data_IF_117677011481
#
_entry.id   IF_117677011481
#
_cell.length_a   1.000
_cell.length_b   1.000
_cell.length_c   1.000
_cell.angle_alpha   90.00
_cell.angle_beta   90.00
_cell.angle_gamma   90.00
#
_symmetry.space_group_name_H-M   'P 1'
#
loop_
_entity.id
_entity.type
_entity.pdbx_description
1 polymer ?
#
# COMPACT_ATOMS: atom_id res chain seq x y z
N UNK A 1 -0.41 -21.76 -5.55
CA UNK A 1 0.31 -20.29 -5.72
C UNK A 1 0.16 -19.24 -4.87
N UNK A 2 1.37 -18.19 -4.80
CA UNK A 2 1.32 -17.21 -4.35
C UNK A 2 1.21 -15.71 -5.31
N UNK A 3 1.43 -16.07 -6.34
CA UNK A 3 0.68 -14.61 -7.20
C UNK A 3 0.36 -15.10 -8.69
N UNK A 4 -0.48 -15.39 -9.11
CA UNK A 4 -1.54 -15.53 -10.46
C UNK A 4 -1.53 -13.79 -11.42
N UNK A 5 -1.01 -13.81 -12.80
CA UNK A 5 -1.41 -12.45 -13.24
C UNK A 5 -2.39 -13.05 -14.59
N UNK A 6 -3.73 -12.44 -14.94
CA UNK A 6 -4.13 -12.39 -16.03
C UNK A 6 -3.68 -11.95 -17.39
N UNK A 7 -3.88 -11.62 -17.91
CA UNK A 7 -3.16 -11.11 -19.11
C UNK A 7 -3.94 -11.07 -20.40
N UNK A 8 -4.18 -9.90 -21.08
CA UNK A 8 -4.79 -10.23 -22.69
C UNK A 8 -3.95 -10.00 -23.66
N UNK A 9 -4.12 -11.32 -24.39
CA UNK A 9 -3.20 -11.35 -25.66
C UNK A 9 -3.70 -10.29 -26.59
N UNK A 10 -2.41 -9.89 -27.35
CA UNK A 10 -2.44 -9.06 -28.51
C UNK A 10 -1.82 -9.78 -29.54
N UNK A 11 -2.37 -10.34 -31.11
CA UNK A 11 -1.74 -10.77 -31.74
C UNK A 11 -0.47 -9.97 -32.69
N UNK A 12 -1.03 -8.39 -32.68
CA UNK A 12 -0.31 -7.47 -33.10
C UNK A 12 1.77 -7.66 -33.01
N UNK A 13 1.58 -7.42 -31.08
CA UNK A 13 2.74 -7.95 -30.65
C UNK A 13 3.87 -9.38 -30.71
N UNK A 14 5.23 -9.37 -30.33
CA UNK A 14 5.81 -10.37 -30.24
C UNK A 14 4.91 -11.47 -29.18
N UNK A 15 5.15 -12.67 -28.94
CA UNK A 15 4.80 -13.43 -27.80
C UNK A 15 5.72 -13.19 -26.98
N UNK A 16 5.28 -12.92 -25.48
CA UNK A 16 6.34 -12.43 -24.08
C UNK A 16 7.05 -13.59 -23.84
N UNK A 17 8.14 -12.80 -23.74
CA UNK A 17 9.66 -13.92 -23.63
C UNK A 17 9.40 -15.25 -22.81
N UNK A 18 8.41 -14.98 -21.61
CA UNK A 18 7.52 -16.15 -20.82
C UNK A 18 7.26 -17.61 -21.45
N UNK A 19 6.74 -16.88 -22.88
CA UNK A 19 6.30 -17.97 -23.95
C UNK A 19 7.02 -18.80 -24.27
N UNK A 20 8.24 -17.62 -25.00
CA UNK A 20 9.20 -18.72 -25.69
C UNK A 20 10.29 -19.27 -24.94
N UNK A 21 10.63 -19.03 -23.72
CA UNK A 21 11.28 -19.68 -22.44
C UNK A 21 10.66 -21.04 -22.17
N UNK A 22 9.29 -21.04 -22.29
CA UNK A 22 7.93 -21.88 -21.87
C UNK A 22 7.90 -23.13 -23.16
N UNK A 23 8.04 -22.37 -24.51
CA UNK A 23 7.36 -23.34 -25.60
C UNK A 23 8.47 -23.22 -26.56
N UNK A 24 9.47 -22.64 -26.21
CA UNK A 24 10.35 -22.13 -28.07
C UNK A 24 9.79 -21.68 -28.37
N UNK A 25 10.51 -20.55 -29.55
CA UNK A 25 9.98 -19.48 -30.68
C UNK A 25 8.94 -19.62 -31.38
N UNK A 26 9.00 -20.91 -32.22
CA UNK A 26 8.27 -21.32 -32.99
C UNK A 26 6.81 -21.52 -32.21
N UNK A 27 6.76 -22.44 -31.52
CA UNK A 27 5.18 -22.62 -30.48
C UNK A 27 4.53 -21.94 -29.81
N UNK A 28 5.50 -20.83 -29.46
CA UNK A 28 5.31 -19.64 -28.79
C UNK A 28 4.55 -18.95 -29.88
N UNK A 29 5.05 -18.32 -30.77
CA UNK A 29 4.72 -17.78 -32.11
C UNK A 29 3.27 -18.31 -32.71
N UNK A 30 3.24 -19.39 -32.52
CA UNK A 30 2.01 -19.87 -33.47
C UNK A 30 0.50 -20.02 -32.40
N UNK A 31 1.01 -20.03 -31.40
CA UNK A 31 -0.07 -20.55 -29.69
C UNK A 31 -0.42 -18.89 -29.80
N UNK A 32 0.57 -17.93 -29.69
CA UNK A 32 0.72 -16.56 -29.46
C UNK A 32 -0.88 -16.30 -30.84
N UNK A 33 -0.39 -16.60 -31.52
CA UNK A 33 -1.28 -16.26 -33.14
C UNK A 33 -3.21 -16.80 -32.59
N UNK A 34 -2.86 -17.88 -32.34
CA UNK A 34 -4.27 -18.86 -32.34
C UNK A 34 -5.28 -18.14 -31.07
N UNK A 35 -4.51 -18.31 -30.43
CA UNK A 35 -4.99 -17.11 -28.88
C UNK A 35 -6.06 -15.41 -29.01
N UNK A 36 -5.02 -15.39 -29.95
CA UNK A 36 -5.33 -13.67 -30.68
C UNK A 36 -5.75 -13.13 -29.19
N UNK A 37 -6.68 -11.96 -28.91
CA UNK A 37 -6.76 -11.60 -28.13
C UNK A 37 -7.73 -12.37 -26.59
N UNK A 38 -7.55 -13.09 -26.83
CA UNK A 38 -7.70 -14.38 -25.61
C UNK A 38 -7.27 -14.16 -24.51
N UNK A 39 -7.63 -14.51 -23.25
CA UNK A 39 -6.66 -14.68 -21.78
C UNK A 39 -5.44 -15.36 -21.49
N UNK A 40 -4.57 -15.33 -21.18
CA UNK A 40 -3.47 -15.75 -20.58
C UNK A 40 -2.57 -15.39 -19.16
N UNK A 41 -2.70 -16.56 -18.42
CA UNK A 41 -2.02 -16.57 -17.15
C UNK A 41 -0.54 -16.48 -16.92
N UNK A 42 -0.13 -15.56 -16.24
CA UNK A 42 1.62 -16.40 -15.46
C UNK A 42 0.93 -16.65 -13.81
N UNK A 43 1.80 -17.61 -13.35
CA UNK A 43 1.61 -18.05 -12.01
C UNK A 43 3.08 -18.05 -11.47
N UNK A 44 2.98 -17.32 -9.71
CA UNK A 44 4.53 -17.68 -9.49
C UNK A 44 4.28 -18.65 -8.30
N UNK A 45 4.71 -19.86 -8.03
CA UNK A 45 4.54 -20.62 -7.07
C UNK A 45 6.06 -20.33 -5.64
N UNK A 46 6.08 -21.00 -4.65
CA UNK A 46 6.96 -21.10 -3.50
C UNK A 46 8.51 -21.08 -3.90
N UNK A 47 8.85 -21.73 -5.43
CA UNK A 47 9.81 -22.03 -5.72
C UNK A 47 11.07 -20.58 -6.54
N UNK A 48 9.52 -19.42 -6.65
CA UNK A 48 10.31 -18.24 -7.22
C UNK A 48 10.37 -18.34 -8.98
N UNK A 49 9.82 -19.67 -9.41
CA UNK A 49 9.85 -19.92 -10.90
C UNK A 49 8.82 -19.62 -11.70
N UNK A 50 8.43 -18.99 -12.82
CA UNK A 50 6.86 -18.14 -13.52
C UNK A 50 6.51 -19.45 -14.02
N UNK A 51 5.14 -19.73 -14.13
CA UNK A 51 4.59 -20.76 -14.80
C UNK A 51 3.75 -20.12 -16.03
N UNK A 52 3.73 -20.83 -16.91
CA UNK A 52 2.58 -20.49 -17.81
C UNK A 52 1.73 -20.91 -17.92
N UNK A 53 0.36 -20.30 -18.39
CA UNK A 53 -1.15 -21.22 -17.88
C UNK A 53 -2.15 -20.88 -19.33
N UNK A 54 -2.44 -21.54 -19.99
CA UNK A 54 -3.31 -21.27 -20.99
C UNK A 54 -4.24 -22.51 -20.90
N UNK A 55 -5.00 -21.68 -21.95
CA UNK A 55 -6.54 -22.76 -21.90
C UNK A 55 -6.57 -24.04 -22.89
N UNK A 56 -6.75 -25.20 -22.18
CA UNK A 56 -6.71 -26.52 -22.61
C UNK A 56 -7.05 -26.58 -24.43
N UNK A 57 -7.97 -25.65 -24.44
CA UNK A 57 -8.26 -25.75 -25.94
C UNK A 57 -7.29 -25.19 -27.36
N UNK A 58 -6.43 -24.06 -26.09
CA UNK A 58 -5.28 -23.83 -27.25
C UNK A 58 -4.16 -25.09 -27.67
N UNK A 59 -4.55 -25.50 -26.59
CA UNK A 59 -2.64 -26.74 -26.10
C UNK A 59 -3.16 -27.97 -27.58
N UNK A 60 -1.38 -28.19 -28.11
CA UNK A 60 -1.82 -28.91 -29.48
C UNK A 60 -2.28 -30.14 -29.19
N UNK A 61 -2.63 -31.04 -29.81
CA UNK A 61 -2.65 -32.97 -29.58
C UNK A 61 -1.85 -33.46 -29.17
N UNK A 62 -0.15 -32.78 -30.13
CA UNK A 62 0.87 -33.18 -30.45
C UNK A 62 2.13 -32.56 -29.84
N UNK A 63 2.71 -32.47 -28.68
CA UNK A 63 3.84 -31.41 -28.16
C UNK A 63 4.78 -32.08 -27.78
N UNK A 64 6.44 -31.63 -28.68
CA UNK A 64 7.66 -32.14 -28.46
C UNK A 64 7.61 -32.78 -26.99
N UNK A 65 7.90 -33.74 -26.93
CA UNK A 65 8.86 -34.48 -25.43
C UNK A 65 9.80 -33.66 -24.22
N UNK A 66 10.25 -31.76 -24.53
CA UNK A 66 10.65 -31.99 -24.24
C UNK A 66 10.02 -30.35 -23.26
N UNK A 67 8.92 -30.08 -23.82
CA UNK A 67 7.86 -29.58 -22.90
C UNK A 67 7.47 -30.08 -21.48
N UNK A 68 8.01 -29.26 -20.00
CA UNK A 68 7.50 -29.79 -18.95
C UNK A 68 6.22 -29.04 -18.63
N UNK A 69 4.72 -29.89 -18.98
CA UNK A 69 3.78 -29.51 -19.24
C UNK A 69 2.65 -30.31 -17.68
N UNK A 70 1.70 -29.97 -17.54
CA UNK A 70 0.96 -30.85 -16.62
C UNK A 70 -0.72 -29.99 -17.38
N UNK A 71 -1.74 -30.88 -17.21
CA UNK A 71 -2.82 -30.52 -17.17
C UNK A 71 -3.82 -30.32 -15.99
N UNK A 72 -4.54 -29.61 -15.68
CA UNK A 72 -5.45 -28.86 -14.20
C UNK A 72 -6.74 -28.65 -14.89
N UNK A 73 -7.52 -29.60 -14.60
CA UNK A 73 -9.13 -29.31 -15.52
C UNK A 73 -9.24 -28.48 -16.90
N UNK A 74 -9.29 -27.47 -17.07
CA UNK A 74 -9.32 -26.97 -18.69
C UNK A 74 -8.63 -25.99 -18.41
N UNK A 75 -7.31 -26.37 -17.85
CA UNK A 75 -5.89 -25.70 -18.09
C UNK A 75 -4.82 -26.30 -18.36
N UNK A 76 -3.62 -25.91 -19.01
CA UNK A 76 -2.46 -26.63 -19.44
C UNK A 76 -1.40 -25.70 -18.36
N UNK A 77 -0.87 -26.18 -17.55
CA UNK A 77 0.72 -25.05 -16.68
C UNK A 77 1.69 -26.00 -17.53
N UNK A 78 2.93 -25.03 -17.65
CA UNK A 78 3.63 -25.09 -18.23
C UNK A 78 4.66 -24.61 -17.38
N UNK A 79 5.74 -25.44 -16.98
CA UNK A 79 7.34 -25.28 -16.19
C UNK A 79 8.41 -24.85 -16.66
N UNK A 80 9.36 -24.08 -15.84
CA UNK A 80 10.64 -24.28 -16.51
C UNK A 80 11.15 -25.34 -17.34
N UNK A 81 11.12 -26.59 -16.43
CA UNK A 81 11.63 -27.74 -16.97
C UNK A 81 10.95 -28.81 -15.35
N UNK A 82 11.53 -30.22 -15.74
CA UNK A 82 10.67 -31.75 -15.25
C UNK A 82 11.00 -31.62 -13.79
N UNK A 83 11.74 -30.69 -13.48
CA UNK A 83 11.98 -30.80 -11.64
C UNK A 83 10.76 -29.78 -11.14
N UNK A 84 10.77 -28.43 -11.96
CA UNK A 84 9.45 -27.78 -11.66
C UNK A 84 8.10 -27.84 -11.41
N UNK A 85 8.14 -28.64 -13.06
CA UNK A 85 6.78 -29.49 -12.82
C UNK A 85 6.48 -30.52 -11.87
N UNK A 86 7.27 -31.65 -11.42
CA UNK A 86 7.18 -31.95 -10.33
C UNK A 86 6.94 -31.46 -9.07
N UNK A 87 8.09 -30.39 -8.36
CA UNK A 87 7.43 -29.02 -7.05
C UNK A 87 6.03 -28.60 -7.67
N UNK A 88 5.58 -28.47 -8.54
CA UNK A 88 3.97 -27.85 -8.67
C UNK A 88 3.08 -29.43 -8.69
N UNK A 89 3.21 -30.14 -8.76
CA UNK A 89 2.68 -31.47 -9.24
C UNK A 89 2.59 -31.75 -7.53
N UNK A 90 3.87 -31.52 -6.59
CA UNK A 90 3.63 -31.65 -5.12
C UNK A 90 2.68 -30.48 -4.43
N UNK A 91 3.06 -29.60 -4.95
CA UNK A 91 2.06 -28.61 -4.24
C UNK A 91 0.97 -28.38 -4.66
N UNK A 92 0.09 -28.91 -5.74
CA UNK A 92 -0.92 -29.11 -5.74
C UNK A 92 -1.57 -30.01 -4.95
N UNK A 93 -1.25 -31.02 -4.67
CA UNK A 93 -1.00 -32.25 -4.17
C UNK A 93 -1.39 -32.21 -2.32
N UNK A 94 -0.70 -31.02 -2.19
CA UNK A 94 -0.60 -30.83 -0.84
C UNK A 94 -1.63 -29.39 -0.10
N UNK A 95 -2.05 -29.24 -1.99
CA UNK A 95 -3.28 -27.54 -1.25
C UNK A 95 -4.04 -27.50 -1.99
N UNK A 96 -4.64 -28.46 -2.53
CA UNK A 96 -5.76 -28.62 -3.31
C UNK A 96 -7.26 -29.72 -2.69
N UNK A 97 -6.99 -28.67 -1.15
CA UNK A 97 -8.52 -29.61 -0.80
C UNK A 97 -9.12 -28.29 -1.48
N UNK A 98 -10.16 -29.20 -2.53
CA UNK A 98 -11.36 -28.70 -2.73
C UNK A 98 -12.27 -27.77 -1.65
N UNK A 99 -12.61 -27.68 -1.08
CA UNK A 99 -13.50 -26.96 0.46
C UNK A 99 -14.48 -26.23 -0.46
N UNK A 100 -15.18 -27.56 -1.25
CA UNK A 100 -16.68 -27.32 -1.87
C UNK A 100 -17.87 -26.68 -1.04
N UNK A 101 -17.38 -26.96 0.41
CA UNK A 101 -18.33 -26.36 1.50
C UNK A 101 -18.27 -25.12 1.72
N UNK A 102 -19.02 -23.88 0.80
CA UNK A 102 -19.39 -22.73 1.25
C UNK A 102 -18.11 -21.81 0.62
N UNK A 103 -17.92 -21.77 -0.60
CA UNK A 103 -16.75 -20.56 -0.98
C UNK A 103 -17.56 -19.56 -0.55
N UNK A 104 -17.13 -18.39 0.28
CA UNK A 104 -16.67 -16.89 0.32
C UNK A 104 -17.30 -16.05 -1.51
N UNK A 105 -18.41 -15.37 -0.96
CA UNK A 105 -18.51 -14.32 -1.93
C UNK A 105 -17.14 -13.47 -2.31
N UNK A 106 -16.09 -12.83 -1.63
CA UNK A 106 -14.88 -12.51 -1.87
C UNK A 106 -13.91 -13.61 -2.52
N UNK A 107 -14.21 -14.81 -1.95
CA UNK A 107 -13.42 -15.81 -2.86
C UNK A 107 -14.02 -15.99 -4.26
N UNK A 108 -15.11 -16.07 -4.65
CA UNK A 108 -16.01 -16.13 -5.72
C UNK A 108 -15.43 -14.95 -6.44
N UNK A 109 -15.80 -14.03 -6.39
CA UNK A 109 -15.43 -12.55 -6.67
C UNK A 109 -13.43 -12.55 -7.51
N UNK A 110 -12.52 -13.19 -6.36
CA UNK A 110 -11.36 -13.16 -6.76
C UNK A 110 -11.55 -13.87 -7.89
N UNK A 111 -11.75 -15.65 -7.99
CA UNK A 111 -11.75 -16.19 -8.86
C UNK A 111 -12.34 -15.75 -10.47
N UNK A 112 -13.63 -15.24 -10.13
CA UNK A 112 -14.50 -14.51 -11.54
C UNK A 112 -13.01 -13.21 -11.82
N UNK A 113 -12.69 -12.32 -11.73
CA UNK A 113 -11.43 -11.35 -11.95
C UNK A 113 -10.49 -11.58 -13.40
N UNK A 114 -10.03 -13.12 -12.36
CA UNK A 114 -9.13 -13.86 -13.22
C UNK A 114 -9.18 -14.15 -14.79
N UNK A 115 -10.61 -14.64 -14.81
CA UNK A 115 -11.30 -15.34 -15.77
C UNK A 115 -11.91 -14.48 -16.98
N UNK A 116 -12.13 -12.85 -16.45
CA UNK A 116 -13.06 -12.19 -17.07
C UNK A 116 -12.04 -10.80 -18.02
N UNK A 117 -10.62 -10.60 -17.37
CA UNK A 117 -9.66 -9.57 -17.95
C UNK A 117 -8.41 -9.99 -16.98
N UNK A 118 -7.53 -8.97 -17.72
CA UNK A 118 -6.15 -8.46 -17.26
C UNK A 118 -6.65 -8.64 -15.45
N UNK A 119 -6.14 -8.98 -14.65
CA UNK A 119 -5.92 -9.00 -13.13
C UNK A 119 -4.99 -9.31 -12.60
N UNK A 120 -4.79 -9.42 -11.28
CA UNK A 120 -3.68 -9.77 -10.69
C UNK A 120 -4.32 -10.63 -9.10
N UNK A 121 -3.97 -11.49 -8.47
CA UNK A 121 -4.13 -12.25 -7.19
C UNK A 121 -2.99 -12.81 -6.49
N UNK A 122 -2.65 -12.57 -5.06
CA UNK A 122 -1.60 -12.53 -4.03
C UNK A 122 -2.07 -13.13 -2.98
N UNK A 123 -1.21 -13.95 -2.68
CA UNK A 123 -1.16 -14.33 -1.28
C UNK A 123 0.11 -13.37 -0.47
N UNK A 124 0.37 -13.09 0.90
CA UNK A 124 1.40 -12.76 1.50
C UNK A 124 2.75 -13.24 1.30
N UNK A 125 2.95 -14.15 0.88
CA UNK A 125 4.48 -14.62 0.04
C UNK A 125 4.74 -13.87 -1.45
N UNK A 126 3.30 -14.12 -2.01
CA UNK A 126 3.64 -13.08 -2.98
C UNK A 126 3.99 -11.53 -3.40
N UNK A 127 3.04 -11.07 -2.31
CA UNK A 127 3.50 -9.60 -2.00
C UNK A 127 4.67 -9.80 -1.40
N UNK A 128 5.33 -10.79 -0.83
CA UNK A 128 6.53 -9.78 0.07
C UNK A 128 7.69 -10.30 -1.01
N UNK A 129 7.35 -11.39 -2.15
CA UNK A 129 8.71 -11.57 -2.89
C UNK A 129 8.44 -9.75 -4.39
N UNK A 130 7.36 -9.08 -4.16
CA UNK A 130 7.62 -7.87 -5.24
C UNK A 130 7.83 -6.51 -4.75
N UNK A 131 7.63 -6.60 -2.96
CA UNK A 131 7.14 -5.41 -2.15
C UNK A 131 8.69 -4.99 -1.59
N UNK A 132 9.70 -6.63 -1.22
CA UNK A 132 10.91 -6.29 -0.32
C UNK A 132 10.68 -5.26 1.04
N UNK A 133 11.53 -4.75 1.23
CA UNK A 133 11.43 -3.47 2.29
C UNK A 133 10.18 -2.89 2.57
N UNK A 134 9.25 -2.71 1.19
CA UNK A 134 7.74 -2.25 1.94
C UNK A 134 6.62 -2.94 2.45
N UNK A 135 7.23 -4.51 2.57
CA UNK A 135 6.38 -5.66 3.15
C UNK A 135 5.36 -5.59 3.91
N UNK A 136 5.92 -4.65 5.33
CA UNK A 136 5.24 -4.54 6.43
C UNK A 136 4.43 -3.01 6.58
N UNK A 137 4.80 -2.24 5.43
CA UNK A 137 3.84 -1.10 5.47
C UNK A 137 2.31 -1.39 4.39
N UNK A 138 2.43 -2.89 3.54
CA UNK A 138 1.51 -3.31 3.13
C UNK A 138 0.56 -4.30 3.96
N UNK A 139 0.61 -4.83 5.23
CA UNK A 139 0.24 -5.65 5.90
C UNK A 139 -1.59 -6.09 5.88
N UNK A 140 -2.06 -4.63 5.72
CA UNK A 140 -3.73 -4.55 5.05
C UNK A 140 -3.65 -5.46 3.76
N UNK A 141 -2.66 -4.96 3.24
CA UNK A 141 -3.13 -6.07 1.83
C UNK A 141 -2.27 -7.21 1.70
N UNK A 142 -2.23 -8.25 3.00
CA UNK A 142 -1.56 -9.56 2.48
C UNK A 142 -2.41 -10.34 1.60
N UNK A 143 -3.38 -10.58 1.50
CA UNK A 143 -3.81 -11.06 0.40
C UNK A 143 -4.80 -9.83 -0.75
N UNK A 144 -4.99 -10.48 -1.71
CA UNK A 144 -5.53 -9.34 -3.03
C UNK A 144 -5.89 -9.90 -3.82
N UNK A 145 -6.40 -9.00 -4.64
CA UNK A 145 -7.09 -9.36 -6.27
C UNK A 145 -7.32 -8.24 -6.62
N UNK A 146 -6.79 -7.62 -7.93
CA UNK A 146 -7.26 -6.58 -8.46
C UNK A 146 -7.57 -6.96 -9.95
N UNK A 147 -8.76 -6.22 -10.38
CA UNK A 147 -9.00 -5.98 -11.80
C UNK A 147 -7.82 -5.14 -12.37
N UNK A 148 -7.35 -5.33 -12.94
CA UNK A 148 -6.45 -4.35 -13.68
C UNK A 148 -6.89 -3.19 -15.44
N UNK A 149 -6.98 -2.01 -15.62
CA UNK A 149 -7.28 -1.54 -16.57
C UNK A 149 -6.44 -0.79 -17.10
N UNK A 150 -6.02 -0.71 -18.46
CA UNK A 150 -4.81 0.21 -18.90
C UNK A 150 -5.49 1.02 -20.41
N UNK A 151 -5.74 2.24 -19.82
CA UNK A 151 -7.07 3.77 -20.40
C UNK A 151 -5.70 4.52 -20.99
N UNK A 152 -5.56 5.30 -22.13
CA UNK A 152 -4.34 5.89 -22.58
C UNK A 152 -3.04 5.86 -22.00
N UNK A 153 -2.86 6.69 -21.11
CA UNK A 153 -1.76 6.67 -20.25
C UNK A 153 -2.12 6.40 -18.64
N UNK A 154 -2.76 5.97 -18.31
CA UNK A 154 -3.49 5.60 -16.90
C UNK A 154 -3.97 3.92 -17.03
N UNK A 155 -2.78 3.72 -15.85
CA UNK A 155 -3.40 2.20 -15.17
C UNK A 155 -4.30 2.67 -14.17
N UNK A 156 -5.50 1.90 -14.35
CA UNK A 156 -6.72 2.14 -13.60
C UNK A 156 -6.44 0.14 -12.61
N UNK A 157 -6.86 0.33 -10.65
CA UNK A 157 -7.36 -0.80 -10.69
C UNK A 157 -8.28 -0.89 -9.72
N UNK A 158 -8.92 -1.86 -9.28
CA UNK A 158 -9.91 -1.97 -8.34
C UNK A 158 -10.31 -3.51 -8.04
N UNK A 159 -10.23 -3.98 -6.78
CA UNK A 159 -10.96 -5.32 -6.39
C UNK A 159 -10.81 -4.85 -4.51
N UNK A 160 -10.17 -6.40 -4.28
CA UNK A 160 -10.51 -6.42 -2.89
C UNK A 160 -9.43 -6.76 -2.06
N UNK A 161 -8.79 -6.35 -1.09
CA UNK A 161 -7.34 -6.87 -0.16
C UNK A 161 -7.56 -7.13 0.99
N UNK A 162 -7.00 -7.60 2.06
CA UNK A 162 -7.14 -7.86 3.43
C UNK A 162 -6.12 -8.60 3.61
N UNK A 163 -5.95 -8.78 5.22
CA UNK A 163 -5.12 -9.69 6.01
C UNK A 163 -5.10 -10.99 6.37
N UNK A 164 -6.77 -11.49 6.11
CA UNK A 164 -6.70 -13.26 6.08
C UNK A 164 -7.31 -13.36 4.66
N UNK A 165 -6.93 -14.88 4.60
CA UNK A 165 -7.76 -15.52 3.35
C UNK A 165 -8.84 -15.14 2.41
N UNK A 166 -8.94 -14.77 1.63
CA UNK A 166 -10.56 -14.85 1.01
C UNK A 166 -11.54 -15.73 1.51
N UNK A 167 -11.36 -17.14 1.29
CA UNK A 167 -12.22 -17.70 1.62
C UNK A 167 -12.88 -17.71 3.12
N UNK A 168 -11.59 -17.11 4.13
CA UNK A 168 -12.50 -17.25 5.37
C UNK A 168 -13.35 -16.13 5.59
N UNK A 169 -13.72 -15.13 4.75
CA UNK A 169 -14.55 -13.90 4.87
C UNK A 169 -16.27 -14.98 5.32
N UNK A 170 -16.32 -13.62 5.97
CA UNK A 170 -18.08 -14.60 6.13
C UNK A 170 -19.20 -14.12 5.30
N UNK A 171 -20.22 -14.94 5.15
CA UNK A 171 -20.88 -14.93 3.55
C UNK A 171 -21.73 -13.29 3.42
N UNK A 172 -22.03 -13.01 4.82
CA UNK A 172 -22.23 -11.69 4.61
C UNK A 172 -21.33 -10.27 4.08
N UNK A 173 -20.48 -10.49 4.01
CA UNK A 173 -19.74 -9.61 2.72
C UNK A 173 -19.90 -9.76 1.97
N UNK A 174 -19.70 -8.73 0.61
CA UNK A 174 -19.67 -8.57 -0.76
C UNK A 174 -17.99 -8.03 -1.19
N UNK A 175 -18.08 -7.86 -2.09
CA UNK A 175 -17.17 -7.83 -2.84
C UNK A 175 -17.26 -6.44 -3.62
N UNK A 176 -17.97 -5.41 -2.98
CA UNK A 176 -18.45 -4.02 -3.70
C UNK A 176 -18.02 -3.15 -2.53
N UNK A 177 -17.50 -2.27 -2.60
CA UNK A 177 -17.40 -1.11 -1.74
C UNK A 177 -19.06 -0.09 -1.08
N UNK A 178 -18.90 0.11 0.06
CA UNK A 178 -20.20 0.76 0.28
C UNK A 178 -20.20 2.26 -0.56
N UNK A 179 -21.04 2.32 -1.59
CA UNK A 179 -21.11 3.73 -2.19
C UNK A 179 -21.75 4.68 -1.60
N UNK A 180 -21.50 5.68 -1.28
CA UNK A 180 -21.98 6.65 -1.16
C UNK A 180 -22.18 7.62 -2.68
N UNK A 181 -23.26 8.63 -2.30
CA UNK A 181 -23.15 9.07 -4.16
C UNK A 181 -21.73 10.13 -3.63
N UNK A 182 -20.95 10.50 -4.57
CA UNK A 182 -20.06 11.42 -4.52
C UNK A 182 -20.61 12.95 -4.17
N UNK A 183 -20.93 13.08 -3.44
CA UNK A 183 -20.98 14.54 -3.10
C UNK A 183 -19.40 15.19 -4.10
N UNK A 184 -19.36 15.65 -5.01
CA UNK A 184 -17.88 16.27 -5.80
C UNK A 184 -17.30 17.00 -5.12
N UNK A 185 -16.10 15.17 -4.60
CA UNK A 185 -15.28 15.97 -3.92
C UNK A 185 -14.42 16.21 -5.01
N UNK A 186 -14.27 17.47 -5.18
CA UNK A 186 -13.02 18.12 -5.66
C UNK A 186 -11.98 17.86 -4.91
N UNK A 187 -11.15 17.01 -5.37
CA UNK A 187 -9.95 16.78 -4.91
C UNK A 187 -9.57 18.21 -5.03
N UNK A 188 -9.40 19.11 -3.88
CA UNK A 188 -8.48 19.99 -4.61
C UNK A 188 -6.96 19.28 -4.32
N UNK A 189 -6.56 19.61 -6.02
CA UNK A 189 -5.22 19.56 -5.93
C UNK A 189 -4.47 20.11 -5.02
N UNK A 190 -3.87 19.15 -4.09
CA UNK A 190 -2.63 20.00 -3.20
C UNK A 190 -2.21 20.78 -4.25
N UNK A 191 -2.74 22.56 -4.29
CA UNK A 191 -1.81 23.17 -4.84
C UNK A 191 -0.52 23.20 -5.24
N UNK A 192 0.00 23.01 -6.48
CA UNK A 192 1.29 23.02 -7.00
C UNK A 192 2.55 23.17 -5.42
N UNK A 193 2.67 22.37 -4.94
CA UNK A 193 3.96 22.14 -4.65
C UNK A 193 4.36 21.03 -5.08
N UNK A 194 5.62 21.59 -6.04
CA UNK A 194 6.40 20.82 -6.52
C UNK A 194 7.09 19.86 -5.63
N UNK A 195 6.99 20.48 -3.92
CA UNK A 195 7.83 19.84 -2.93
C UNK A 195 6.95 17.96 -2.64
N UNK A 196 5.85 18.14 -2.74
CA UNK A 196 4.67 16.94 -2.44
C UNK A 196 5.18 15.50 -2.75
N UNK A 197 5.60 14.71 -2.10
CA UNK A 197 5.89 13.31 -2.69
C UNK A 197 5.14 12.16 -1.98
N UNK A 198 4.76 12.22 -1.50
CA UNK A 198 3.50 11.50 -0.66
C UNK A 198 2.50 11.99 0.42
N UNK A 199 1.24 12.14 0.34
CA UNK A 199 0.20 12.04 1.47
C UNK A 199 -0.55 10.61 1.70
N UNK A 200 -0.76 10.73 2.74
CA UNK A 200 -1.30 9.50 3.43
C UNK A 200 -2.59 10.38 4.47
N UNK A 201 -3.81 9.68 4.33
CA UNK A 201 -4.57 9.87 5.29
C UNK A 201 -5.56 8.60 5.81
N UNK A 202 -5.16 8.27 6.77
CA UNK A 202 -5.88 6.77 7.45
C UNK A 202 -6.62 6.84 9.10
N UNK A 203 -7.46 6.04 8.78
CA UNK A 203 -8.40 6.55 9.44
C UNK A 203 -8.38 5.52 11.14
N UNK A 204 -7.29 4.92 10.97
CA UNK A 204 -6.91 4.34 12.35
C UNK A 204 -5.30 3.65 12.04
N UNK A 205 -4.19 4.22 12.86
CA UNK A 205 -2.94 3.81 12.67
C UNK A 205 -2.26 2.38 12.59
N UNK A 206 -3.27 1.50 13.47
CA UNK A 206 -3.31 0.65 13.29
C UNK A 206 -3.31 -0.28 11.97
N UNK A 207 -4.29 -0.07 10.81
CA UNK A 207 -3.69 -0.25 9.75
C UNK A 207 -2.52 -0.40 8.97
N UNK A 208 -1.63 0.68 9.05
CA UNK A 208 -0.07 0.95 8.84
C UNK A 208 1.06 -0.11 9.97
N UNK A 209 0.46 0.65 10.99
CA UNK A 209 1.62 0.04 12.36
C UNK A 209 1.24 -1.36 13.58
N UNK A 210 -0.12 -1.94 12.93
CA UNK A 210 -0.59 -2.64 14.01
C UNK A 210 -0.08 -3.90 13.99
N UNK A 211 0.80 -4.47 13.00
CA UNK A 211 1.68 -5.32 13.08
C UNK A 211 3.20 -5.28 13.97
N UNK A 212 3.29 -3.68 13.78
CA UNK A 212 4.83 -3.40 14.43
C UNK A 212 4.59 -3.30 15.54
N UNK A 213 3.14 -2.16 16.43
CA UNK A 213 3.10 -1.94 17.59
C UNK A 213 2.40 -3.41 18.55
N UNK A 214 2.30 -4.56 17.77
CA UNK A 214 1.90 -5.76 18.62
C UNK A 214 3.19 -6.56 18.59
N UNK A 215 4.53 -6.54 18.24
CA UNK A 215 6.13 -6.85 18.70
C UNK A 215 6.17 -6.86 20.14
N UNK A 216 6.33 -7.95 20.92
CA UNK A 216 6.26 -7.72 21.88
C UNK A 216 7.93 -6.99 22.56
N UNK A 217 8.73 -6.67 21.93
CA UNK A 217 10.22 -6.21 21.96
C UNK A 217 9.81 -4.76 22.28
N UNK A 218 8.74 -4.58 20.70
CA UNK A 218 8.91 -2.76 20.39
C UNK A 218 7.17 -2.57 21.77
N UNK A 219 6.63 -3.46 22.38
CA UNK A 219 5.57 -2.74 23.39
C UNK A 219 6.28 -2.81 24.97
N UNK A 220 7.32 -3.63 24.69
CA UNK A 220 8.19 -3.85 26.02
C UNK A 220 8.79 -2.43 26.09
N UNK A 221 9.71 -1.73 25.05
CA UNK A 221 10.12 -1.08 24.89
C UNK A 221 9.35 0.32 25.05
N UNK A 222 8.11 0.42 24.50
CA UNK A 222 7.24 1.70 24.64
C UNK A 222 6.51 1.89 26.16
N UNK A 223 6.56 0.55 26.95
CA UNK A 223 6.17 0.51 28.13
C UNK A 223 6.91 1.17 29.02
N UNK A 224 8.43 0.72 28.86
CA UNK A 224 9.30 0.57 29.76
C UNK A 224 10.25 2.00 29.95
N UNK A 225 10.21 2.38 28.52
CA UNK A 225 11.31 3.75 28.02
C UNK A 225 10.69 4.64 27.95
N UNK A 226 9.33 4.14 27.45
CA UNK A 226 8.74 5.76 26.79
C UNK A 226 7.61 6.08 28.08
N UNK A 227 6.68 4.99 28.43
CA UNK A 227 5.62 5.25 29.57
C UNK A 227 4.00 4.70 28.88
N UNK A 228 4.68 4.12 27.45
CA UNK A 228 3.32 4.09 26.69
C UNK A 228 2.84 2.63 26.52
N UNK A 229 2.23 2.52 27.72
CA UNK A 229 1.25 1.11 28.54
C UNK A 229 0.52 0.54 27.32
N UNK A 230 -0.47 -0.68 27.73
CA UNK A 230 -1.51 -0.98 26.77
C UNK A 230 -2.17 -0.02 26.73
N UNK A 231 -3.12 0.43 27.61
CA UNK A 231 -4.66 1.74 27.34
C UNK A 231 -3.86 2.35 26.09
N UNK A 232 -3.07 2.78 26.38
CA UNK A 232 -2.76 4.13 25.61
C UNK A 232 -1.61 3.65 23.99
N UNK A 233 -1.55 2.64 24.05
CA UNK A 233 -1.14 1.54 22.47
C UNK A 233 -2.24 1.58 22.40
N UNK A 234 -3.02 1.01 22.40
CA UNK A 234 -4.22 0.86 21.98
C UNK A 234 -5.18 2.05 21.43
N UNK A 235 -5.38 3.28 22.40
CA UNK A 235 -5.57 4.40 21.98
C UNK A 235 -4.84 5.26 20.65
N UNK A 236 -3.34 4.85 20.59
CA UNK A 236 -2.74 5.09 19.75
C UNK A 236 -3.34 4.93 18.50
N UNK A 237 -3.11 3.23 18.36
CA UNK A 237 -3.39 2.17 17.70
C UNK A 237 -4.53 2.81 16.70
N UNK A 238 -6.03 3.14 17.64
CA UNK A 238 -7.14 3.34 16.93
C UNK A 238 -7.04 4.87 16.58
N UNK A 239 -5.91 5.47 16.85
CA UNK A 239 -5.86 7.45 16.53
C UNK A 239 -6.13 7.76 14.93
N UNK A 240 -7.00 8.50 14.22
CA UNK A 240 -6.46 9.06 12.76
C UNK A 240 -5.31 9.70 12.89
N UNK A 241 -4.36 9.09 11.94
CA UNK A 241 -3.69 9.63 10.99
C UNK A 241 -3.68 10.77 9.96
N UNK A 242 -2.93 11.91 9.73
CA UNK A 242 -2.15 12.51 8.63
C UNK A 242 -0.79 12.10 8.34
N UNK A 243 -0.33 12.10 7.07
CA UNK A 243 1.11 11.61 7.14
C UNK A 243 1.56 12.48 5.40
N UNK A 244 2.61 13.34 5.81
CA UNK A 244 3.11 13.79 4.71
C UNK A 244 4.42 13.57 4.42
N UNK A 245 4.71 13.61 3.08
CA UNK A 245 6.38 13.31 2.57
C UNK A 245 6.68 14.89 2.02
N UNK A 246 7.60 15.67 2.10
CA UNK A 246 7.40 16.66 1.43
C UNK A 246 9.47 16.73 1.01
N UNK A 247 9.29 17.17 0.06
CA UNK A 247 11.28 17.39 -0.40
C UNK A 247 11.50 18.69 -0.28
N UNK A 248 12.54 18.14 0.71
CA UNK A 248 13.24 19.29 0.71
C UNK A 248 14.21 20.04 0.32
N UNK A 249 14.88 21.48 -0.18
CA UNK A 249 15.27 21.92 -1.36
C UNK A 249 16.40 22.83 -0.56
N UNK A 250 16.77 22.61 0.65
CA UNK A 250 17.82 23.22 1.36
C UNK A 250 17.87 22.54 2.73
N UNK A 251 18.68 22.52 3.33
CA UNK A 251 19.71 21.58 4.69
C UNK A 251 20.02 20.10 4.50
N UNK A 252 20.02 19.44 5.34
CA UNK A 252 21.13 18.40 5.70
C UNK A 252 20.29 17.12 5.24
N UNK A 253 18.64 17.64 4.90
CA UNK A 253 17.58 16.37 4.83
C UNK A 253 17.34 16.80 3.32
N UNK A 254 16.72 15.80 2.46
CA UNK A 254 16.42 15.62 0.98
C UNK A 254 14.66 15.78 1.19
N UNK A 255 14.44 15.20 2.15
CA UNK A 255 12.84 15.10 2.38
C UNK A 255 12.53 15.06 4.16
N UNK A 256 11.27 15.60 4.03
CA UNK A 256 10.64 15.88 5.31
C UNK A 256 9.67 15.13 5.71
N UNK A 257 9.27 14.56 7.43
CA UNK A 257 8.08 13.88 7.35
C UNK A 257 7.23 14.61 8.33
N UNK A 258 5.93 15.19 7.77
CA UNK A 258 5.13 15.66 8.45
C UNK A 258 3.91 14.75 9.10
N UNK A 259 3.63 14.70 10.37
CA UNK A 259 2.59 13.50 11.32
C UNK A 259 1.49 14.37 11.62
N UNK A 260 0.10 14.24 11.74
CA UNK A 260 -0.98 14.71 12.50
C UNK A 260 -1.60 13.82 12.63
N UNK A 261 -1.65 13.69 13.92
CA UNK A 261 -2.45 12.95 14.84
C UNK A 261 -3.40 13.39 15.90
N UNK A 262 -4.51 12.75 15.80
CA UNK A 262 -6.07 12.74 16.30
C UNK A 262 -5.82 11.93 17.62
N UNK A 263 -4.77 13.24 18.75
CA UNK A 263 -5.07 12.51 20.21
C UNK A 263 -6.32 12.55 20.73
N UNK A 264 -7.52 11.92 21.13
CA UNK A 264 -8.21 12.01 22.04
C UNK A 264 -7.91 12.16 23.09
N UNK A 265 -8.57 13.33 24.06
CA UNK A 265 -8.54 13.68 25.57
C UNK A 265 -7.06 14.58 26.08
N UNK A 266 -6.22 15.17 24.40
CA UNK A 266 -5.58 15.77 24.33
C UNK A 266 -4.54 15.76 25.27
N UNK A 267 -3.64 16.97 25.56
CA UNK A 267 -2.58 17.13 26.07
C UNK A 267 -2.12 16.25 27.33
N UNK A 268 -2.97 16.71 28.35
CA UNK A 268 -2.73 16.44 29.45
C UNK A 268 -2.57 14.67 29.67
N UNK A 269 -2.87 13.80 28.95
CA UNK A 269 -2.83 12.32 28.76
C UNK A 269 -1.60 12.19 28.02
N UNK A 270 -0.97 12.71 26.97
CA UNK A 270 0.07 12.31 26.62
C UNK A 270 1.10 13.27 26.99
N UNK A 271 1.29 14.38 27.69
CA UNK A 271 2.69 15.17 28.16
C UNK A 271 2.96 14.24 28.85
N UNK A 272 3.19 13.27 29.25
CA UNK A 272 3.75 12.31 30.27
C UNK A 272 4.93 11.80 29.57
N UNK A 273 4.08 11.57 28.43
CA UNK A 273 5.17 10.63 27.16
C UNK A 273 5.89 11.17 26.61
N UNK A 274 5.39 12.53 26.18
CA UNK A 274 6.12 13.69 25.53
C UNK A 274 6.83 14.48 25.87
N UNK A 275 7.23 14.50 27.37
CA UNK A 275 8.34 14.86 28.90
C UNK A 275 9.55 13.58 28.90
N UNK A 276 8.83 12.39 28.59
CA UNK A 276 9.89 11.48 28.56
C UNK A 276 10.65 11.37 27.33
N UNK A 277 9.85 11.52 26.08
CA UNK A 277 10.76 11.50 24.80
C UNK A 277 11.29 12.35 24.95
N UNK A 278 11.14 14.18 25.64
CA UNK A 278 12.05 14.84 25.28
C UNK A 278 13.51 14.72 26.19
N UNK A 279 13.01 14.36 27.23
CA UNK A 279 14.18 13.62 28.01
C UNK A 279 15.34 12.92 27.46
N UNK A 280 14.69 11.62 26.51
CA UNK A 280 15.37 11.25 26.02
C UNK A 280 16.07 11.81 24.70
N UNK A 281 15.63 12.73 23.94
CA UNK A 281 16.62 13.13 23.46
C UNK A 281 17.48 13.94 23.78
N UNK A 282 17.27 15.17 24.41
CA UNK A 282 18.22 15.69 25.27
C UNK A 282 19.46 14.88 26.11
N UNK A 283 19.00 13.35 26.50
CA UNK A 283 20.20 12.57 26.71
C UNK A 283 21.32 11.79 25.73
N UNK A 284 20.63 12.48 24.40
CA UNK A 284 21.21 11.95 23.30
C UNK A 284 21.78 12.89 22.25
N UNK A 285 22.12 14.15 23.35
CA UNK A 285 22.46 15.95 23.12
C UNK A 285 21.59 16.31 22.26
N UNK A 286 20.48 16.09 21.56
CA UNK A 286 19.71 16.83 21.04
C UNK A 286 19.21 18.09 21.74
N UNK A 287 18.97 19.21 21.17
CA UNK A 287 18.61 20.55 21.94
C UNK A 287 17.73 20.82 21.85
N UNK A 288 16.75 21.28 22.75
CA UNK A 288 15.63 21.62 23.14
C UNK A 288 14.87 23.09 23.00
N UNK A 289 14.46 23.94 21.83
CA UNK A 289 13.98 24.75 21.94
C UNK A 289 12.22 25.09 22.06
N UNK A 290 12.14 25.60 23.02
CA UNK A 290 10.59 25.73 23.34
C UNK A 290 10.30 26.99 23.24
N UNK A 291 9.20 27.29 22.23
CA UNK A 291 8.98 28.38 21.94
C UNK A 291 7.03 28.53 21.98
N UNK A 292 7.06 29.72 22.65
CA UNK A 292 5.77 30.34 22.77
C UNK A 292 4.91 30.24 21.36
N UNK A 293 4.57 29.64 20.73
CA UNK A 293 3.41 30.18 19.38
C UNK A 293 2.00 30.38 20.11
N UNK A 294 1.40 31.58 20.07
CA UNK A 294 0.27 31.89 20.13
C UNK A 294 -0.03 32.31 18.62
N UNK A 295 -0.80 31.39 17.94
CA UNK A 295 -1.09 32.04 16.32
C UNK A 295 -2.71 31.53 16.47
N UNK A 296 -3.51 32.71 16.67
CA UNK A 296 -5.13 32.47 16.77
C UNK A 296 -5.29 33.27 14.85
N UNK A 297 -6.17 31.88 14.30
CA UNK A 297 -6.43 32.21 12.84
C UNK A 297 -7.65 32.74 13.31
N UNK A 298 -7.31 34.56 12.55
CA UNK A 298 -8.53 35.11 12.68
C UNK A 298 -10.07 34.72 11.91
N UNK A 299 -10.20 33.86 11.37
CA UNK A 299 -11.39 33.33 10.82
C UNK A 299 -11.85 31.73 11.16
N UNK A 300 -11.05 31.50 12.43
CA UNK A 300 -11.52 30.10 13.00
C UNK A 300 -11.45 30.11 14.88
N UNK A 301 -11.49 29.61 15.18
CA UNK A 301 -10.98 29.28 16.56
C UNK A 301 -10.01 28.35 17.02
N UNK A 302 -8.66 28.26 16.05
CA UNK A 302 -8.04 27.51 16.35
C UNK A 302 -6.74 28.54 16.92
N UNK A 303 -5.92 27.56 18.05
CA UNK A 303 -5.32 28.09 18.58
C UNK A 303 -3.97 27.22 18.35
N UNK A 304 -2.42 27.23 18.41
CA UNK A 304 -1.95 26.22 18.10
C UNK A 304 -0.50 26.78 20.05
N UNK A 305 0.01 25.46 20.20
CA UNK A 305 0.60 25.76 21.97
C UNK A 305 1.16 24.84 21.40
N UNK A 306 2.81 24.59 22.62
CA UNK A 306 3.50 23.25 22.78
C UNK A 306 4.55 23.44 21.63
N UNK A 307 4.65 24.57 20.99
CA UNK A 307 5.82 24.27 19.69
C UNK A 307 7.04 24.02 20.59
N UNK A 308 7.64 22.67 20.06
CA UNK A 308 8.93 21.98 20.77
C UNK A 308 9.54 22.25 19.20
N UNK A 309 10.96 22.81 19.15
CA UNK A 309 11.92 22.33 18.05
C UNK A 309 12.96 21.19 18.39
N UNK A 310 13.46 20.77 17.64
CA UNK A 310 15.04 20.42 18.47
C UNK A 310 15.79 20.33 17.21
N UNK A 311 17.03 20.94 17.81
CA UNK A 311 18.61 20.75 16.77
C UNK A 311 19.04 20.15 17.43
N UNK A 312 20.53 19.58 16.28
CA UNK A 312 21.40 18.81 16.34
C UNK A 312 22.62 19.08 15.71
N UNK A 313 23.47 19.60 16.49
CA UNK A 313 24.89 20.30 16.15
C UNK A 313 25.49 19.57 14.81
N UNK A 314 25.99 20.35 14.06
CA UNK A 314 26.79 20.21 13.14
C UNK A 314 27.57 20.64 12.33
N UNK A 315 28.89 20.32 11.78
CA UNK A 315 30.04 20.87 11.32
C UNK A 315 29.70 22.65 11.55
N UNK A 316 28.59 22.91 10.15
CA UNK A 316 28.45 24.00 10.23
C UNK A 316 27.39 24.51 10.71
N UNK A 317 27.15 23.89 12.26
CA UNK A 317 26.15 24.51 13.03
C UNK A 317 25.08 24.12 13.15
N UNK A 318 24.38 24.45 14.40
CA UNK A 318 23.08 23.89 14.87
C UNK A 318 21.68 23.95 13.89
N UNK A 319 21.38 22.16 13.62
CA UNK A 319 20.25 22.69 12.21
C UNK A 319 19.05 21.91 12.50
N UNK A 320 17.95 22.43 12.67
CA UNK A 320 16.08 21.71 13.17
C UNK A 320 16.30 20.30 12.48
N UNK A 321 15.77 19.62 13.39
CA UNK A 321 15.91 18.00 12.74
C UNK A 321 14.30 17.41 12.67
N UNK A 322 13.85 18.39 13.86
CA UNK A 322 12.46 17.71 13.97
C UNK A 322 11.55 19.05 14.75
N UNK A 323 10.39 18.51 15.17
CA UNK A 323 9.98 19.25 16.55
C UNK A 323 8.25 18.69 16.37
N UNK A 324 7.24 19.46 17.21
CA UNK A 324 6.20 19.15 17.25
C UNK A 324 5.17 20.09 18.05
N UNK A 325 4.01 19.95 17.92
CA UNK A 325 2.96 21.54 18.15
C UNK A 325 1.51 20.49 18.76
N UNK A 326 0.96 21.42 19.25
CA UNK A 326 -0.43 21.16 19.89
C UNK A 326 -1.52 21.83 18.59
N UNK A 327 -2.51 21.14 18.01
CA UNK A 327 -3.21 21.87 17.70
C UNK A 327 -4.78 21.90 18.44
N UNK A 328 -5.36 23.06 18.68
CA UNK A 328 -6.35 23.06 20.64
C UNK A 328 -7.88 23.80 19.17
N UNK A 329 -8.91 23.55 19.69
CA UNK A 329 -10.01 23.96 19.07
C UNK A 329 -11.07 24.31 19.94
N UNK A 330 -11.42 25.46 20.43
CA UNK A 330 -12.60 25.70 21.05
C UNK A 330 -11.48 25.20 22.94
N UNK A 331 -10.06 25.40 22.82
CA UNK A 331 -9.03 25.70 23.95
C UNK A 331 -9.27 23.98 24.78
N UNK A 332 -9.68 23.42 23.46
CA UNK A 332 -9.39 21.92 23.94
C UNK A 332 -8.20 21.06 22.47
N UNK A 333 -7.25 20.80 23.10
CA UNK A 333 -6.01 20.15 22.64
C UNK A 333 -6.75 18.64 21.56
N UNK A 334 -6.51 18.82 20.21
CA UNK A 334 -7.38 18.12 19.03
C UNK A 334 -6.63 17.08 18.38
N UNK A 335 -5.53 17.68 18.30
CA UNK A 335 -4.18 17.24 17.18
C UNK A 335 -3.20 17.32 17.64
N UNK A 336 -1.97 16.40 17.69
CA UNK A 336 -0.55 16.44 17.54
C UNK A 336 -0.02 16.83 16.42
N UNK A 337 0.69 17.52 15.82
CA UNK A 337 1.29 17.70 14.71
C UNK A 337 2.89 17.20 15.59
N UNK A 338 3.57 15.87 14.52
CA UNK A 338 4.88 16.20 14.86
C UNK A 338 6.17 16.13 13.20
N UNK A 339 7.26 16.67 13.17
CA UNK A 339 7.57 16.95 12.46
C UNK A 339 9.34 15.86 11.93
N UNK A 340 10.00 15.48 11.06
CA UNK A 340 11.42 15.31 11.37
C UNK A 340 11.55 16.05 9.68
N UNK A 341 12.90 16.07 9.71
CA UNK A 341 13.87 16.92 9.23
C UNK A 341 13.60 18.30 8.72
N UNK A 342 12.37 18.95 9.52
CA UNK A 342 12.37 19.89 9.28
C UNK A 342 11.32 20.56 10.46
N UNK A 343 11.12 21.95 10.47
CA UNK A 343 10.02 22.42 11.48
C UNK A 343 8.36 21.87 11.61
N UNK A 344 7.36 21.60 12.30
CA UNK A 344 5.76 21.31 12.13
C UNK A 344 5.23 22.67 11.25
N UNK A 345 4.71 22.18 9.58
CA UNK A 345 4.05 23.14 9.07
C UNK A 345 3.02 23.31 10.33
N UNK A 346 2.78 24.49 11.03
CA UNK A 346 1.39 24.83 11.36
C UNK A 346 0.43 25.30 10.19
N UNK A 347 0.26 25.77 9.02
CA UNK A 347 -0.76 25.90 8.30
C UNK A 347 -1.15 24.52 7.65
N UNK A 348 -0.38 23.91 7.51
CA UNK A 348 -0.45 22.18 6.77
C UNK A 348 -1.44 21.66 8.25
N UNK A 349 -0.99 22.12 9.05
CA UNK A 349 -1.71 21.33 10.46
C UNK A 349 -3.26 21.72 10.84
N UNK A 350 -3.35 23.23 10.49
CA UNK A 350 -4.81 23.83 10.42
C UNK A 350 -5.62 23.79 9.49
N UNK A 351 -4.69 23.40 8.34
CA UNK A 351 -6.25 23.80 7.34
C UNK A 351 -6.83 22.24 6.84
N UNK A 352 -6.67 21.15 6.95
CA UNK A 352 -7.08 19.97 6.43
C UNK A 352 -6.90 19.08 7.99
N UNK A 353 -8.84 19.04 7.90
CA UNK A 353 -8.91 17.85 8.91
C UNK A 353 -9.03 16.39 7.99
N UNK A 354 -8.86 15.53 8.65
CA UNK A 354 -8.78 13.93 8.21
C UNK A 354 -10.06 13.85 7.62
N UNK A 355 -9.88 14.06 6.03
CA UNK A 355 -11.37 13.94 5.56
C UNK A 355 -11.45 12.57 4.88
N UNK A 356 -11.52 11.47 5.90
CA UNK A 356 -11.79 10.51 5.12
C UNK A 356 -13.22 10.42 5.20
N UNK A 357 -14.07 10.10 4.01
CA UNK A 357 -15.66 10.12 3.37
C UNK A 357 -15.38 8.68 4.42
N UNK A 358 -17.03 8.63 5.16
CA UNK A 358 -17.03 7.59 6.53
C UNK A 358 -16.51 6.01 5.75
N UNK A 359 -16.74 5.86 4.61
CA UNK A 359 -16.48 4.53 3.74
C UNK A 359 -14.73 4.38 3.48
N UNK A 360 -14.23 5.66 3.74
CA UNK A 360 -13.19 5.15 3.25
C UNK A 360 -11.98 4.79 4.77
N UNK A 361 -10.75 4.10 4.73
CA UNK A 361 -9.75 3.60 5.24
C UNK A 361 -8.49 4.44 5.28
N UNK A 362 -8.13 4.11 4.41
CA UNK A 362 -6.74 5.08 3.50
C UNK A 362 -7.06 5.31 2.40
N UNK A 363 -6.80 6.74 2.08
CA UNK A 363 -5.99 7.47 0.94
C UNK A 363 -5.07 7.96 0.93
N UNK A 364 -4.18 7.74 -0.25
CA UNK A 364 -2.67 8.09 -0.67
C UNK A 364 -2.72 8.19 -1.96
N UNK A 365 -1.60 9.67 -1.82
CA UNK A 365 -1.41 10.16 -3.17
C UNK A 365 -0.39 9.96 -3.43
N UNK A 366 0.74 10.22 -3.98
CA UNK A 366 2.35 9.90 -4.45
C UNK A 366 2.70 10.66 -5.68
N UNK A 367 3.98 11.17 -5.96
CA UNK A 367 4.56 11.33 -6.91
C UNK A 367 5.73 10.01 -6.87
N UNK A 368 5.35 8.85 -7.64
CA UNK A 368 6.36 7.53 -7.46
C UNK A 368 7.59 8.39 -8.42
N UNK A 369 7.72 9.14 -9.31
CA UNK A 369 9.26 8.89 -10.27
C UNK A 369 9.69 9.95 -9.05
N UNK A 370 9.57 10.68 -8.61
CA UNK A 370 10.27 11.73 -7.45
C UNK A 370 10.81 11.03 -6.26
N UNK A 371 9.92 10.03 -5.68
CA UNK A 371 10.27 8.98 -4.87
C UNK A 371 11.32 8.44 -5.22
N UNK A 372 11.14 7.75 -6.67
CA UNK A 372 11.95 6.95 -7.28
C UNK A 372 13.85 7.65 -7.39
N UNK A 373 13.67 8.80 -7.81
CA UNK A 373 14.70 10.03 -8.04
C UNK A 373 15.77 10.30 -6.40
N UNK A 374 14.62 10.15 -5.38
CA UNK A 374 15.11 10.16 -4.58
C UNK A 374 15.90 8.78 -3.66
N UNK A 375 15.62 8.28 -4.53
CA UNK A 375 16.29 6.55 -3.92
C UNK A 375 15.36 5.79 -2.62
N UNK A 376 14.02 6.63 -2.34
CA UNK A 376 12.72 5.85 -1.52
C UNK A 376 12.02 5.29 -2.37
N UNK A 377 11.85 4.57 -3.66
CA UNK A 377 11.69 3.47 -4.47
C UNK A 377 12.97 2.51 -4.57
N UNK A 378 13.17 1.05 -4.42
CA UNK A 378 13.80 0.44 -4.84
C UNK A 378 14.09 0.32 -6.58
N UNK A 379 14.82 -0.39 -6.80
CA UNK A 379 15.16 -0.97 -8.39
C UNK A 379 14.28 -1.96 -9.11
N UNK A 380 13.62 -2.80 -8.13
CA UNK A 380 12.80 -3.80 -8.09
C UNK A 380 11.38 -3.24 -8.76
N UNK A 381 11.53 -1.80 -8.72
CA UNK A 381 9.89 -2.02 -8.77
C UNK A 381 9.84 -1.38 -10.53
N UNK A 382 8.77 -1.61 -11.00
CA UNK A 382 8.40 -1.94 -12.14
C UNK A 382 9.16 -0.43 -13.09
N UNK A 383 9.27 -0.53 -14.28
CA UNK A 383 9.37 1.06 -14.92
C UNK A 383 8.01 1.67 -15.14
N UNK A 384 6.64 1.10 -15.05
CA UNK A 384 5.75 2.32 -15.26
C UNK A 384 5.18 2.74 -13.61
N UNK A 385 5.91 2.59 -12.18
CA UNK A 385 5.98 3.18 -11.42
C UNK A 385 6.89 3.47 -11.09
N UNK A 386 8.11 3.41 -11.75
CA UNK A 386 9.22 4.40 -11.52
C UNK A 386 9.40 5.41 -12.03
N UNK A 387 8.02 5.82 -13.22
CA UNK A 387 8.09 6.87 -14.04
C UNK A 387 6.76 7.45 -13.73
N UNK A 388 5.64 7.18 -13.21
CA UNK A 388 4.62 7.76 -12.68
C UNK A 388 4.54 8.73 -11.94
N UNK A 389 4.22 10.41 -12.33
CA UNK A 389 3.81 11.65 -11.64
C UNK A 389 2.86 11.38 -10.42
N UNK A 390 2.01 10.49 -10.57
CA UNK A 390 0.93 10.65 -9.92
C UNK A 390 0.56 8.89 -9.63
N UNK A 391 0.16 8.46 -8.55
CA UNK A 391 -0.06 7.31 -7.90
C UNK A 391 -1.00 7.68 -6.60
N UNK A 392 -2.55 7.60 -7.01
CA UNK A 392 -3.65 7.59 -6.58
C UNK A 392 -4.44 6.35 -6.11
N UNK A 393 -4.54 6.09 -4.61
CA UNK A 393 -4.79 4.74 -4.31
C UNK A 393 -5.93 5.65 -2.79
N UNK A 394 -7.10 4.40 -3.03
CA UNK A 394 -8.04 4.25 -2.20
C UNK A 394 -8.07 3.01 -1.20
N UNK A 395 -8.29 2.80 0.10
CA UNK A 395 -8.64 1.48 0.38
C UNK A 395 -10.30 1.81 1.35
N UNK A 396 -11.59 1.32 1.18
CA UNK A 396 -12.74 1.81 1.47
C UNK A 396 -13.45 0.32 2.04
N UNK A 397 -14.33 0.51 2.97
CA UNK A 397 -15.23 -0.70 3.82
C UNK A 397 -16.10 -1.24 2.36
N UNK A 398 -15.66 -2.41 2.83
CA UNK A 398 -16.94 -3.13 2.01
C UNK A 398 -18.06 -3.61 2.77
N UNK A 399 -19.12 -3.79 1.36
CA UNK A 399 -20.78 -3.80 2.00
C UNK A 399 -20.75 -4.99 2.53
N UNK A 400 -21.75 -4.71 3.93
CA UNK A 400 -22.14 -5.97 4.80
C UNK A 400 -20.61 -5.93 6.13
N UNK A 401 -19.47 -5.12 5.90
CA UNK A 401 -18.84 -4.92 6.98
C UNK A 401 -19.32 -4.70 8.38
N UNK A 402 -19.33 -4.61 9.72
CA UNK A 402 -19.70 -4.35 10.90
C UNK A 402 -18.06 -3.18 10.80
N UNK A 403 -18.49 -2.34 10.43
CA UNK A 403 -17.20 -0.45 10.75
C UNK A 403 -16.28 -0.88 11.80
N UNK A 404 -16.41 -1.44 12.82
CA UNK A 404 -15.15 -1.69 13.87
C UNK A 404 -14.82 -3.04 13.75
N UNK A 405 -14.94 -4.02 12.74
CA UNK A 405 -13.95 -5.20 12.80
C UNK A 405 -13.81 -6.27 11.55
N UNK A 406 -13.47 -5.13 10.35
CA UNK A 406 -13.15 -6.18 9.08
C UNK A 406 -11.77 -6.30 8.68
N UNK A 407 -11.36 -7.91 8.36
CA UNK A 407 -10.08 -7.81 7.96
C UNK A 407 -9.84 -7.87 6.36
N UNK A 408 -10.93 -7.14 5.55
CA UNK A 408 -10.83 -7.05 4.00
C UNK A 408 -11.27 -5.64 3.88
N UNK A 409 -11.07 -5.03 2.70
CA UNK A 409 -11.45 -3.70 2.44
C UNK A 409 -11.15 -3.95 0.65
N UNK A 410 -12.39 -2.84 0.01
CA UNK A 410 -12.28 -2.37 -1.34
C UNK A 410 -11.26 -1.73 -1.62
N UNK A 411 -10.51 -1.87 -2.64
CA UNK A 411 -9.11 -1.35 -2.97
C UNK A 411 -9.28 -0.52 -4.53
N UNK A 412 -8.98 0.70 -4.45
CA UNK A 412 -8.85 1.12 -5.66
C UNK A 412 -8.18 2.14 -6.19
N UNK A 413 -7.45 2.11 -7.35
CA UNK A 413 -6.80 3.31 -7.94
C UNK A 413 -6.30 3.42 -8.95
N UNK A 414 -5.03 4.83 -9.20
CA UNK A 414 -4.60 4.33 -10.65
C UNK A 414 -3.45 5.29 -10.63
N UNK A 415 -2.53 4.93 -11.97
CA UNK A 415 -1.50 5.00 -12.06
C UNK A 415 -1.41 6.23 -13.22
N UNK A 416 -0.99 7.46 -13.10
CA UNK A 416 -0.38 7.93 -14.17
C UNK A 416 0.90 8.06 -15.13
N UNK A 417 0.97 7.34 -16.28
CA UNK A 417 2.30 7.36 -16.53
C UNK A 417 2.68 8.66 -17.36
N UNK A 418 4.03 8.87 -17.67
CA UNK A 418 4.05 10.32 -18.39
C UNK A 418 3.99 9.73 -19.53
N UNK A 419 3.71 10.74 -20.84
CA UNK A 419 4.03 10.12 -21.96
C UNK A 419 5.11 10.05 -22.57
N UNK A 420 5.05 8.45 -23.04
CA UNK A 420 6.65 8.93 -23.47
C UNK A 420 6.61 9.65 -24.42
N UNK A 421 8.06 10.76 -24.09
CA UNK A 421 7.77 11.82 -24.94
C UNK A 421 8.80 10.52 -26.67
N UNK A 422 7.96 11.04 -27.59
CA UNK A 422 8.19 10.80 -28.82
C UNK A 422 9.58 11.44 -29.11
N UNK A 423 10.82 10.21 -29.40
CA UNK A 423 11.94 10.97 -29.77
C UNK A 423 11.63 11.40 -31.52
#
# INVERSE_FOLDING_TARGET
MTLIQSFRGDPQRQAPRLWQDRLGINLAKDLWRRQGRGLWWQAWANDGEAYLLLPEILWPMSVTSNIAFKHLDEMVVIASDGLHRQQLVQSLGKGFVHSSAGQSSLQSYCSSVLVHGPAVTWSPDGLASVSGAMAPLLQSSRYGCLSLRFERNQLKWQGVVGYRPFGLAPVGIDASPIQHRPMAIKLSPRRDSDQALLNMQVKSMDLLFGSLLSKQIIQDSLDKNYGINQKLRLRLASAPLAFSLDKQPKGPFQASIQIQLELPEGSSRWQPVIDTVSQRLQQRDFIKEANAVVQKDQKIDVDFSGLTLWRQPYVDGEKVVGGWVWQQKNGKPIRFGIALGDSPMLTEISNEPIDLVDSDVIKLSADTAALYRLGLLNELWSAPVKQARMLNMNLSYLRGTKLKKTHWWWMSGQLILEQASTP
#
